data_IF_358482929449
#
_entry.id   IF_358482929449
#
_cell.length_a   1.000
_cell.length_b   1.000
_cell.length_c   1.000
_cell.angle_alpha   90.00
_cell.angle_beta   90.00
_cell.angle_gamma   90.00
#
_symmetry.space_group_name_H-M   'P 1'
#
loop_
_entity.id
_entity.type
_entity.pdbx_description
1 polymer ?
#
# COMPACT_ATOMS: atom_id res chain seq x y z
N UNK A 1 8.18 -0.67 -5.17
CA UNK A 1 6.97 -1.64 -4.50
C UNK A 1 5.93 -1.45 -5.47
N UNK A 2 4.81 -2.84 -5.45
CA UNK A 2 3.90 -3.15 -6.80
C UNK A 2 2.85 -2.58 -6.00
N UNK A 3 1.59 -2.93 -6.44
CA UNK A 3 0.52 -3.31 -5.57
C UNK A 3 -0.74 -4.48 -6.75
N UNK A 4 -1.25 -5.19 -5.62
CA UNK A 4 -2.20 -5.87 -6.35
C UNK A 4 -3.93 -5.59 -7.14
N UNK A 5 -4.30 -6.08 -7.67
CA UNK A 5 -5.78 -5.79 -7.76
C UNK A 5 -6.71 -5.12 -6.83
N UNK A 6 -6.25 -5.67 -5.47
CA UNK A 6 -7.46 -5.66 -4.10
C UNK A 6 -6.63 -4.78 -3.19
N UNK A 7 -5.86 -3.79 -4.09
CA UNK A 7 -5.08 -2.90 -3.58
C UNK A 7 -3.80 -3.27 -2.63
N UNK A 8 -3.45 -4.50 -2.23
CA UNK A 8 -2.41 -4.92 -1.47
C UNK A 8 -0.99 -5.00 -1.59
N UNK A 9 -0.39 -3.94 -1.17
CA UNK A 9 1.28 -3.25 -0.97
C UNK A 9 2.44 -4.54 -1.29
N UNK A 10 2.79 -4.74 -2.39
CA UNK A 10 4.09 -5.71 -1.83
C UNK A 10 5.33 -5.05 -2.53
N UNK A 11 6.48 -5.94 -2.34
CA UNK A 11 7.77 -5.62 -2.82
C UNK A 11 8.91 -6.45 -3.73
N UNK A 12 9.55 -5.61 -4.87
CA UNK A 12 10.55 -6.65 -5.26
C UNK A 12 11.36 -7.30 -3.99
N UNK A 13 12.03 -8.40 -3.81
CA UNK A 13 12.77 -8.93 -2.95
C UNK A 13 11.90 -8.72 -1.49
N UNK A 14 11.17 -8.57 -1.57
CA UNK A 14 10.28 -9.56 -0.25
C UNK A 14 8.64 -9.10 -1.00
N UNK A 15 8.03 -10.35 -0.54
CA UNK A 15 7.11 -10.90 -0.76
C UNK A 15 6.51 -11.47 0.55
N UNK A 16 5.53 -10.90 1.50
CA UNK A 16 5.21 -10.99 2.79
C UNK A 16 6.09 -11.56 3.40
N UNK A 17 6.41 -12.55 3.89
CA UNK A 17 7.02 -13.14 4.89
C UNK A 17 8.27 -14.02 4.73
N UNK A 18 8.39 -13.67 3.46
CA UNK A 18 9.55 -14.33 2.21
C UNK A 18 10.48 -12.90 1.90
N UNK A 19 11.93 -13.17 2.61
CA UNK A 19 13.24 -12.31 1.61
C UNK A 19 14.02 -13.21 1.03
N UNK A 20 13.98 -12.37 -0.36
CA UNK A 20 15.05 -12.90 -1.05
C UNK A 20 16.45 -12.54 -1.13
N UNK A 21 17.47 -13.10 -1.70
CA UNK A 21 18.71 -13.05 -1.32
C UNK A 21 19.10 -12.31 -2.38
N UNK A 22 19.83 -11.45 -2.44
CA UNK A 22 20.40 -10.02 -3.73
C UNK A 22 21.38 -10.92 -3.94
N UNK A 23 21.63 -11.04 -5.15
CA UNK A 23 22.14 -12.04 -6.24
C UNK A 23 22.35 -11.05 -7.55
N UNK A 24 21.98 -9.93 -7.49
CA UNK A 24 21.91 -8.48 -8.86
C UNK A 24 20.95 -9.15 -9.43
N UNK A 25 19.98 -9.51 -9.17
CA UNK A 25 18.55 -9.91 -9.98
C UNK A 25 17.79 -8.28 -9.85
N UNK A 26 17.84 -7.44 -9.11
CA UNK A 26 17.05 -6.14 -8.72
C UNK A 26 18.27 -5.25 -9.44
N UNK A 27 19.15 -5.42 -9.66
CA UNK A 27 20.52 -4.25 -10.87
C UNK A 27 19.86 -3.40 -11.86
N UNK A 28 18.46 -3.76 -12.34
CA UNK A 28 17.63 -3.02 -13.42
C UNK A 28 16.89 -2.18 -13.12
N UNK A 29 16.65 -0.65 -13.37
CA UNK A 29 15.91 0.14 -13.12
C UNK A 29 14.81 -0.04 -13.95
N UNK A 30 13.61 -0.27 -12.80
CA UNK A 30 12.52 -0.38 -13.17
C UNK A 30 11.34 0.66 -12.43
N UNK A 31 10.22 0.99 -13.21
CA UNK A 31 8.99 1.49 -13.35
C UNK A 31 8.26 0.66 -11.87
N UNK A 32 7.55 1.18 -10.86
CA UNK A 32 7.54 1.05 -9.86
C UNK A 32 6.19 1.47 -9.34
N UNK A 33 4.85 0.64 -8.67
CA UNK A 33 4.03 1.80 -8.07
C UNK A 33 4.09 2.89 -6.96
N UNK A 34 5.18 2.21 -6.04
CA UNK A 34 5.17 3.03 -4.88
C UNK A 34 6.89 2.71 -5.18
N UNK A 35 7.55 4.22 -4.15
CA UNK A 35 8.73 3.67 -3.30
C UNK A 35 8.66 3.87 -1.75
N UNK A 36 9.55 2.92 -1.48
CA UNK A 36 10.10 3.23 0.02
C UNK A 36 9.93 4.45 0.90
N UNK A 37 9.47 4.93 1.53
CA UNK A 37 10.18 6.67 2.13
C UNK A 37 10.98 6.63 2.92
N UNK A 38 11.79 5.86 3.46
CA UNK A 38 12.47 5.15 3.95
C UNK A 38 14.02 5.91 2.74
N UNK A 39 14.01 5.64 1.62
CA UNK A 39 14.56 6.82 0.51
C UNK A 39 13.61 6.91 -0.36
N UNK A 40 13.57 8.42 -0.32
CA UNK A 40 12.33 8.82 -1.95
C UNK A 40 13.40 10.32 -1.76
N UNK A 41 13.30 10.08 -3.28
CA UNK A 41 13.61 11.56 -3.92
C UNK A 41 12.50 12.01 -4.54
N UNK A 42 12.12 13.13 -4.50
CA UNK A 42 10.85 13.47 -5.27
C UNK A 42 11.24 15.08 -5.61
N UNK A 43 10.94 15.57 -6.80
CA UNK A 43 11.11 16.83 -7.31
C UNK A 43 10.60 17.88 -5.74
N UNK A 44 10.75 19.03 -5.67
CA UNK A 44 10.01 19.88 -4.52
C UNK A 44 8.72 20.60 -5.03
N UNK A 45 8.72 20.89 -6.01
CA UNK A 45 7.75 21.73 -6.70
C UNK A 45 6.51 20.49 -7.20
N UNK A 46 6.82 19.39 -7.60
CA UNK A 46 5.54 18.30 -7.96
C UNK A 46 5.03 17.84 -6.16
N UNK A 47 6.04 17.59 -4.98
CA UNK A 47 5.76 17.51 -3.80
C UNK A 47 4.35 18.37 -3.00
N UNK A 48 5.44 19.86 -3.23
CA UNK A 48 4.41 21.13 -2.54
C UNK A 48 2.77 20.70 -3.46
N UNK A 49 3.16 20.31 -4.74
CA UNK A 49 1.61 20.51 -5.80
C UNK A 49 0.68 19.65 -5.43
N UNK A 50 1.02 18.43 -4.83
CA UNK A 50 0.57 17.01 -5.07
C UNK A 50 -0.08 17.58 -3.58
N UNK A 51 0.55 18.63 -2.42
CA UNK A 51 0.00 18.38 -1.39
C UNK A 51 0.67 18.07 -0.37
N UNK A 52 2.17 17.30 -0.58
CA UNK A 52 2.95 16.30 0.59
C UNK A 52 2.18 15.20 1.15
N UNK A 53 2.82 14.85 1.97
CA UNK A 53 2.72 13.54 2.98
C UNK A 53 0.86 13.67 3.61
N UNK A 54 0.14 12.90 3.62
CA UNK A 54 -1.09 13.00 4.15
C UNK A 54 -1.21 12.94 5.42
N UNK A 55 -1.46 14.05 6.65
CA UNK A 55 -1.17 13.35 7.81
C UNK A 55 -2.16 12.88 8.25
N UNK A 56 -3.57 12.35 7.91
CA UNK A 56 -4.27 11.86 8.07
C UNK A 56 -3.59 10.16 8.54
N UNK A 57 -3.13 10.01 7.89
CA UNK A 57 -1.94 9.05 7.65
C UNK A 57 -1.30 8.38 9.34
N UNK A 58 -1.17 9.45 9.72
CA UNK A 58 0.44 9.49 10.73
C UNK A 58 1.53 8.68 10.29
N UNK A 59 1.04 7.49 9.94
CA UNK A 59 2.73 6.54 9.93
C UNK A 59 1.72 5.06 9.09
N UNK A 60 2.56 4.69 8.19
CA UNK A 60 2.46 3.84 7.34
C UNK A 60 1.62 4.33 5.94
N UNK A 61 1.87 4.23 4.83
CA UNK A 61 1.63 4.28 3.53
C UNK A 61 1.25 5.58 3.18
N UNK A 62 1.67 6.45 3.93
CA UNK A 62 1.64 8.12 3.51
C UNK A 62 2.91 7.93 2.28
N UNK A 63 3.79 7.32 1.89
CA UNK A 63 4.47 6.87 0.63
C UNK A 63 4.00 6.95 -0.06
N UNK A 64 3.20 5.85 -0.09
CA UNK A 64 2.37 4.79 -1.07
C UNK A 64 0.70 6.07 -1.68
N UNK A 65 0.32 6.33 -0.54
CA UNK A 65 -0.35 7.55 -1.24
C UNK A 65 0.49 8.65 -2.22
N UNK A 66 1.03 9.03 -1.98
CA UNK A 66 2.02 10.05 -2.50
C UNK A 66 2.31 9.72 -3.85
N UNK A 67 2.80 8.48 -4.48
CA UNK A 67 3.06 7.68 -5.15
C UNK A 67 2.33 7.39 -6.48
N UNK A 68 0.65 7.25 -5.56
CA UNK A 68 -0.22 7.42 -6.34
C UNK A 68 -0.96 8.25 -6.77
N UNK A 69 -0.58 9.54 -6.09
CA UNK A 69 -1.48 10.91 -6.56
C UNK A 69 -0.47 11.19 -7.51
N UNK A 70 0.66 11.06 -7.82
CA UNK A 70 1.81 11.75 -8.82
C UNK A 70 1.51 10.86 -10.00
N UNK A 71 0.71 9.66 -9.95
CA UNK A 71 0.48 8.59 -10.94
C UNK A 71 -0.47 9.69 -11.78
N UNK A 72 -1.59 9.83 -10.57
CA UNK A 72 -2.90 10.28 -11.09
C UNK A 72 -2.31 11.59 -11.54
N UNK A 73 -1.54 12.13 -11.35
CA UNK A 73 -0.74 13.72 -11.94
C UNK A 73 -0.10 13.60 -13.31
N UNK A 74 0.31 11.95 -13.59
CA UNK A 74 0.86 11.71 -15.09
C UNK A 74 2.44 11.95 -14.73
N UNK A 75 2.76 11.60 -13.39
CA UNK A 75 4.18 11.69 -13.01
C UNK A 75 4.40 9.92 -12.98
N UNK A 76 5.80 9.71 -13.18
CA UNK A 76 6.35 7.81 -13.31
C UNK A 76 6.64 8.04 -11.53
N UNK A 77 7.06 6.95 -11.14
CA UNK A 77 7.56 6.31 -10.03
C UNK A 77 8.68 4.87 -10.03
N UNK A 78 9.87 5.30 -10.22
CA UNK A 78 10.92 4.50 -10.36
C UNK A 78 11.84 4.25 -9.39
N UNK A 79 12.21 2.89 -9.35
CA UNK A 79 13.25 2.03 -8.52
C UNK A 79 14.69 3.01 -9.21
N UNK A 80 15.78 3.30 -8.70
CA UNK A 80 17.00 3.25 -8.94
C UNK A 80 18.01 2.52 -8.83
N UNK A 81 18.22 1.36 -8.84
CA UNK A 81 19.45 -0.01 -8.11
C UNK A 81 20.99 0.63 -7.83
N UNK A 82 21.30 1.95 -8.78
CA UNK A 82 22.72 2.83 -8.57
C UNK A 82 23.01 3.32 -7.49
N UNK A 83 21.55 3.85 -6.71
CA UNK A 83 20.88 4.72 -5.00
C UNK A 83 20.99 3.57 -4.57
N UNK A 84 22.24 2.93 -3.63
CA UNK A 84 21.54 2.47 -2.55
C UNK A 84 21.32 2.89 -0.99
N UNK A 85 20.83 2.84 -0.17
CA UNK A 85 20.50 3.13 1.41
C UNK A 85 20.51 1.79 2.14
N UNK A 86 21.23 1.48 3.27
CA UNK A 86 20.69 0.71 4.24
C UNK A 86 20.07 1.19 4.95
N UNK A 87 18.53 0.43 5.63
CA UNK A 87 17.78 1.24 6.60
C UNK A 87 17.45 -0.37 7.45
N UNK A 88 17.44 -0.13 8.46
CA UNK A 88 17.50 -0.49 9.94
C UNK A 88 15.53 -0.51 9.83
N UNK A 89 15.35 -2.04 9.32
CA UNK A 89 13.75 -1.72 9.53
C UNK A 89 13.20 -2.29 11.08
N UNK A 90 11.92 -1.95 11.51
CA UNK A 90 11.50 -2.05 12.67
C UNK A 90 11.79 -0.96 13.97
N UNK A 91 12.71 -0.23 13.96
CA UNK A 91 12.87 0.68 15.07
C UNK A 91 11.35 1.54 15.94
N UNK A 92 10.95 1.97 15.28
CA UNK A 92 9.56 2.98 15.65
C UNK A 92 8.63 1.96 16.50
N UNK A 93 8.24 0.67 14.94
CA UNK A 93 7.33 0.06 15.64
C UNK A 93 7.61 -1.60 15.20
N UNK A 94 7.78 -2.09 16.04
CA UNK A 94 7.73 -3.73 15.66
C UNK A 94 6.97 -4.53 14.75
N UNK A 95 6.66 -5.42 14.32
CA UNK A 95 6.35 -6.19 13.68
C UNK A 95 5.20 -6.60 14.27
N UNK A 96 5.20 -7.19 15.83
CA UNK A 96 4.11 -8.00 16.14
C UNK A 96 3.24 -6.72 16.73
N UNK A 97 3.63 -5.00 16.66
CA UNK A 97 2.30 -4.58 17.46
C UNK A 97 1.25 -4.37 16.85
N UNK A 98 0.31 -4.51 17.76
CA UNK A 98 -1.20 -4.44 17.09
C UNK A 98 -1.52 -2.91 16.61
N UNK A 99 -1.04 -1.90 17.03
CA UNK A 99 -0.80 -0.03 16.56
C UNK A 99 -0.05 -0.37 14.67
N UNK A 100 0.68 -1.21 14.87
CA UNK A 100 1.20 -1.34 13.30
C UNK A 100 0.09 -1.98 12.46
N UNK A 101 -0.62 -3.12 13.00
CA UNK A 101 -1.66 -3.32 12.26
C UNK A 101 -2.74 -2.23 11.96
N UNK A 102 -3.22 -2.13 13.48
CA UNK A 102 -4.29 -0.82 12.56
C UNK A 102 -4.06 0.07 11.79
N UNK A 103 -2.83 0.92 11.47
CA UNK A 103 -2.43 1.99 11.12
C UNK A 103 -2.47 1.06 9.44
N UNK A 104 -2.09 -0.13 9.33
CA UNK A 104 -1.62 -0.79 7.65
C UNK A 104 -3.23 -0.83 7.85
N UNK A 105 -4.10 -1.79 8.04
CA UNK A 105 -5.22 -1.93 7.90
C UNK A 105 -6.30 -0.41 7.27
N UNK A 106 -6.39 0.36 8.16
CA UNK A 106 -6.80 1.86 8.39
C UNK A 106 -6.47 2.54 7.04
N UNK A 107 -5.11 2.74 7.06
CA UNK A 107 -4.55 3.69 5.74
C UNK A 107 -4.50 3.04 4.61
N UNK A 108 -4.56 1.93 4.35
CA UNK A 108 -4.81 0.88 3.07
C UNK A 108 -5.94 1.52 2.48
N UNK A 109 -7.47 0.85 3.66
CA UNK A 109 -8.66 1.89 2.85
C UNK A 109 -9.12 2.91 2.59
N UNK A 110 -8.35 3.68 3.64
CA UNK A 110 -8.24 5.29 3.16
C UNK A 110 -7.59 5.61 1.82
N UNK A 111 -6.16 5.17 1.34
CA UNK A 111 -5.75 5.60 0.30
C UNK A 111 -6.22 5.32 -0.78
N UNK A 112 -6.92 3.72 -1.04
CA UNK A 112 -8.04 2.92 -1.93
C UNK A 112 -9.12 3.94 -2.06
N UNK A 113 -10.00 4.54 -0.88
CA UNK A 113 -11.10 5.40 -1.13
C UNK A 113 -10.05 7.00 -1.38
N UNK A 114 -9.51 6.55 -1.79
CA UNK A 114 -9.05 8.60 -2.27
C UNK A 114 -8.38 8.69 -3.41
N UNK A 115 -8.12 7.07 -4.11
CA UNK A 115 -7.31 7.35 -5.16
C UNK A 115 -7.93 6.46 -6.54
N UNK A 116 -9.35 5.55 -6.25
CA UNK A 116 -9.53 5.05 -7.02
C UNK A 116 -10.78 5.65 -7.42
N UNK A 117 -11.62 5.73 -8.63
CA UNK A 117 -12.78 6.14 -9.07
C UNK A 117 -13.98 5.48 -7.92
N UNK A 118 -14.47 6.22 -7.65
CA UNK A 118 -15.62 5.69 -6.73
C UNK A 118 -16.64 4.70 -6.41
N UNK A 119 -16.64 3.98 -7.43
CA UNK A 119 -17.37 2.88 -7.27
C UNK A 119 -16.50 1.51 -7.50
N UNK A 120 -15.15 2.06 -8.34
CA UNK A 120 -14.36 1.13 -7.83
C UNK A 120 -14.10 0.39 -6.63
N UNK A 121 -13.43 1.95 -5.65
CA UNK A 121 -13.33 1.85 -4.57
C UNK A 121 -13.96 0.73 -3.28
N UNK A 122 -15.34 1.47 -3.76
CA UNK A 122 -16.55 0.86 -2.75
C UNK A 122 -16.90 -0.34 -3.14
N UNK A 123 -16.23 -1.20 -4.13
CA UNK A 123 -16.03 -2.67 -4.63
C UNK A 123 -15.11 -3.04 -3.59
N UNK A 124 -13.67 -2.41 -4.09
CA UNK A 124 -12.45 -2.78 -3.37
C UNK A 124 -12.61 -3.26 -1.92
N UNK A 125 -13.66 -1.96 -1.07
CA UNK A 125 -13.46 -2.08 0.44
C UNK A 125 -14.79 -2.57 0.89
N UNK A 126 -15.33 -2.92 0.06
CA UNK A 126 -16.62 -4.17 0.23
C UNK A 126 -15.73 -5.65 0.54
N UNK A 127 -14.79 -6.04 -0.78
CA UNK A 127 -14.17 -6.86 -1.53
C UNK A 127 -13.03 -7.38 0.30
N UNK A 128 -12.52 -6.11 0.75
CA UNK A 128 -11.80 -5.93 1.60
C UNK A 128 -11.85 -6.11 2.94
N UNK A 129 -13.55 -5.60 3.40
CA UNK A 129 -14.08 -6.08 4.37
C UNK A 129 -14.02 -7.43 4.79
N UNK A 130 -14.05 -8.49 3.78
CA UNK A 130 -14.48 -9.78 3.77
C UNK A 130 -12.90 -10.09 3.84
N UNK A 131 -12.44 -9.79 3.22
CA UNK A 131 -10.92 -10.41 3.10
C UNK A 131 -10.12 -10.09 4.32
N UNK A 132 -10.24 -9.08 4.91
CA UNK A 132 -9.50 -8.48 6.53
C UNK A 132 -10.41 -9.36 7.46
N UNK A 133 -11.49 -9.37 7.77
CA UNK A 133 -12.25 -10.55 8.01
C UNK A 133 -11.79 -11.82 8.65
N UNK A 134 -11.48 -12.55 7.40
CA UNK A 134 -10.38 -13.66 7.30
C UNK A 134 -9.59 -13.71 8.28
N UNK A 135 -8.18 -12.59 7.90
CA UNK A 135 -7.51 -12.33 8.68
C UNK A 135 -7.21 -12.15 10.27
N UNK A 136 -8.80 -11.35 10.47
CA UNK A 136 -8.92 -11.41 11.21
C UNK A 136 -9.34 -12.20 12.31
N UNK A 137 -9.96 -13.72 11.41
CA UNK A 137 -9.86 -14.72 12.42
C UNK A 137 -8.64 -15.66 12.36
N UNK A 138 -8.09 -15.66 11.24
CA UNK A 138 -6.73 -16.10 11.36
C UNK A 138 -5.69 -15.92 12.69
N UNK A 139 -5.62 -14.36 12.65
CA UNK A 139 -4.75 -13.60 14.01
C UNK A 139 -5.14 -14.36 15.07
N UNK A 140 -6.91 -14.86 15.16
CA UNK A 140 -8.17 -15.20 16.47
C UNK A 140 -7.23 -16.95 16.84
N UNK A 141 -7.11 -17.29 15.54
CA UNK A 141 -6.62 -18.99 15.86
C UNK A 141 -5.40 -19.07 16.14
N UNK A 142 -4.65 -17.97 15.50
CA UNK A 142 -2.91 -17.55 15.79
C UNK A 142 -2.80 -17.34 17.80
N UNK A 143 -3.75 -16.89 18.16
CA UNK A 143 -4.10 -16.38 19.27
C UNK A 143 -3.18 -15.30 19.97
N UNK A 144 -3.68 -14.70 18.52
CA UNK A 144 -3.17 -13.09 18.42
C UNK A 144 -4.96 -12.32 18.62
N UNK A 145 -5.34 -12.44 19.53
CA UNK A 145 -6.87 -11.67 19.73
C UNK A 145 -6.56 -10.11 19.28
N UNK A 146 -5.27 -9.67 19.80
CA UNK A 146 -5.16 -7.83 20.01
C UNK A 146 -5.08 -7.31 18.31
N UNK A 147 -4.46 -8.10 17.33
CA UNK A 147 -4.17 -8.21 15.91
C UNK A 147 -5.95 -8.30 15.40
N UNK A 148 -6.60 -9.15 15.42
CA UNK A 148 -8.61 -8.92 15.11
C UNK A 148 -8.99 -8.08 15.56
N UNK A 149 -8.86 -7.43 17.17
CA UNK A 149 -9.44 -5.92 17.57
C UNK A 149 -8.80 -4.84 16.59
N UNK A 150 -7.39 -4.77 16.52
CA UNK A 150 -6.74 -3.85 15.66
C UNK A 150 -7.21 -3.64 14.18
N UNK A 151 -8.27 -4.94 13.33
CA UNK A 151 -8.34 -4.76 12.21
C UNK A 151 -10.01 -4.17 12.36
N UNK A 152 -10.57 -4.57 13.04
CA UNK A 152 -11.92 -4.12 13.55
C UNK A 152 -11.97 -3.05 13.93
N UNK A 153 -11.13 -2.08 14.51
CA UNK A 153 -10.92 -0.75 15.15
C UNK A 153 -11.05 0.19 14.14
N UNK A 154 -9.63 -0.41 12.94
CA UNK A 154 -9.33 -0.26 11.34
C UNK A 154 -10.51 0.24 10.60
N UNK A 155 -11.54 -0.90 10.90
CA UNK A 155 -12.75 -0.24 9.88
C UNK A 155 -13.11 0.61 10.37
N UNK A 156 -13.84 0.64 11.54
CA UNK A 156 -14.40 1.77 12.18
C UNK A 156 -13.58 2.81 11.97
N UNK A 157 -12.41 3.13 12.50
CA UNK A 157 -11.67 4.03 11.78
C UNK A 157 -11.80 5.31 10.84
N UNK A 158 -11.47 3.98 9.41
CA UNK A 158 -11.77 4.50 8.32
C UNK A 158 -13.41 4.66 8.11
N UNK A 159 -14.43 4.44 8.48
CA UNK A 159 -15.75 4.82 8.09
C UNK A 159 -16.11 6.23 9.10
N UNK A 160 -15.60 6.33 10.36
CA UNK A 160 -15.27 7.76 11.18
C UNK A 160 -14.66 8.92 10.74
N UNK A 161 -14.03 8.71 9.39
CA UNK A 161 -13.09 9.41 8.62
C UNK A 161 -13.65 10.14 7.52
N UNK A 162 -14.88 8.99 6.84
CA UNK A 162 -15.57 9.12 5.48
C UNK A 162 -15.65 10.08 5.15
N UNK A 163 -16.17 11.37 6.17
CA UNK A 163 -16.32 12.85 5.57
C UNK A 163 -15.07 13.78 4.79
N UNK A 164 -13.73 13.16 6.31
CA UNK A 164 -12.48 13.79 5.74
C UNK A 164 -11.87 13.85 4.64
N UNK A 165 -11.63 11.89 3.98
CA UNK A 165 -11.66 11.37 3.13
C UNK A 165 -12.24 11.72 1.79
N UNK A 166 -13.78 12.01 1.64
CA UNK A 166 -13.93 13.00 0.63
C UNK A 166 -13.74 14.31 1.06
N UNK A 167 -13.74 15.09 1.60
CA UNK A 167 -12.80 16.13 1.40
C UNK A 167 -11.58 16.25 0.69
N UNK A 168 -10.94 14.98 1.19
CA UNK A 168 -9.62 14.93 0.00
C UNK A 168 -9.44 15.00 -1.26
N UNK A 169 -10.21 13.57 -1.50
CA UNK A 169 -10.61 13.21 -2.58
C UNK A 169 -11.14 14.45 -3.95
N UNK A 170 -12.18 15.14 -3.00
CA UNK A 170 -12.45 16.83 -3.65
C UNK A 170 -11.24 17.71 -3.94
N UNK A 171 -10.28 17.94 -3.25
CA UNK A 171 -9.51 18.67 -3.12
C UNK A 171 -8.40 18.29 -4.27
N UNK A 172 -8.30 17.04 -4.55
CA UNK A 172 -7.52 16.10 -6.04
C UNK A 172 -8.57 15.22 -7.07
N UNK A 173 -9.40 16.11 -7.30
CA UNK A 173 -10.28 15.75 -8.00
C UNK A 173 -9.60 16.29 -9.12
N UNK A 174 -8.85 17.99 -9.72
CA UNK A 174 -8.54 17.68 -10.52
C UNK A 174 -7.57 17.07 -11.20
N UNK A 175 -7.30 15.97 -10.43
CA UNK A 175 -6.37 15.13 -11.73
C UNK A 175 -7.11 13.63 -11.14
N UNK A 176 -7.14 13.04 -12.76
CA UNK A 176 -8.06 12.30 -13.41
C UNK A 176 -7.94 11.30 -12.34
N UNK A 177 -9.25 10.72 -12.20
CA UNK A 177 -9.18 9.25 -11.23
C UNK A 177 -8.67 7.69 -12.59
N UNK A 178 -7.80 7.49 -12.40
CA UNK A 178 -7.20 6.33 -13.12
C UNK A 178 -7.58 4.72 -12.47
N UNK A 179 -8.26 3.79 -13.42
CA UNK A 179 -8.49 2.51 -12.95
C UNK A 179 -7.34 1.85 -12.60
N UNK A 180 -7.49 0.91 -11.67
CA UNK A 180 -5.78 0.01 -11.39
C UNK A 180 -5.21 -0.23 -12.69
N UNK A 181 -5.83 -0.99 -13.38
CA UNK A 181 -5.12 -1.63 -14.82
C UNK A 181 -4.21 -0.53 -15.24
N UNK A 182 -4.90 0.97 -15.46
CA UNK A 182 -4.14 2.37 -16.06
C UNK A 182 -3.01 2.59 -15.26
N UNK A 183 -3.10 1.92 -14.17
CA UNK A 183 -1.64 2.72 -13.14
C UNK A 183 -0.43 1.52 -13.41
N UNK A 184 0.81 2.04 -13.09
CA UNK A 184 2.27 1.51 -13.52
C UNK A 184 2.55 0.86 -12.09
N UNK A 185 3.36 -0.51 -12.40
CA UNK A 185 3.59 -1.15 -11.27
C UNK A 185 2.02 -2.07 -10.29
N UNK A 186 1.02 -2.27 -11.25
CA UNK A 186 0.03 -2.92 -10.82
C UNK A 186 0.03 -4.09 -11.33
N UNK A 187 -0.79 -5.56 -10.39
CA UNK A 187 -0.54 -6.73 -10.50
C UNK A 187 -1.87 -7.41 -10.35
N UNK A 188 -2.32 -7.92 -11.68
CA UNK A 188 -3.51 -8.05 -12.46
C UNK A 188 -4.14 -9.29 -11.12
N UNK A 189 -3.54 -9.78 -10.29
CA UNK A 189 -4.08 -11.24 -9.81
C UNK A 189 -4.21 -10.85 -7.73
N UNK A 190 -4.09 -11.47 -7.17
CA UNK A 190 -4.28 -11.49 -5.99
C UNK A 190 -3.45 -11.93 -5.08
N UNK A 191 -2.22 -11.09 -4.88
CA UNK A 191 -0.96 -11.43 -4.23
C UNK A 191 -1.14 -12.30 -2.67
N UNK A 192 -2.30 -12.29 -2.26
CA UNK A 192 -2.34 -12.94 -1.28
C UNK A 192 -2.91 -14.24 -1.67
N UNK A 193 -3.75 -14.73 -2.81
CA UNK A 193 -3.94 -15.94 -3.07
C UNK A 193 -2.42 -16.35 -3.84
N UNK A 194 -2.29 -15.64 -4.54
CA UNK A 194 -0.57 -16.04 -5.41
C UNK A 194 0.06 -16.51 -4.24
N UNK A 195 0.19 -16.13 -3.25
CA UNK A 195 1.40 -16.51 -2.12
C UNK A 195 0.76 -17.59 -0.97
N UNK A 196 -0.31 -17.70 -0.33
CA UNK A 196 -0.64 -18.63 0.32
C UNK A 196 -1.54 -19.82 -0.10
N UNK A 197 -2.39 -19.69 -1.19
CA UNK A 197 -3.22 -20.40 -2.31
C UNK A 197 -1.79 -21.20 -3.01
N UNK A 198 -1.34 -20.67 -3.90
CA UNK A 198 -0.61 -20.97 -4.79
C UNK A 198 1.20 -21.80 -4.35
N UNK A 199 1.41 -20.70 -3.25
CA UNK A 199 2.60 -21.07 -3.17
C UNK A 199 3.92 -20.30 -3.47
N UNK A 200 3.48 -19.61 -4.22
CA UNK A 200 4.32 -18.18 -5.25
C UNK A 200 5.00 -17.71 -3.87
N UNK A 201 6.59 -17.20 -4.20
CA UNK A 201 7.02 -16.66 -2.73
C UNK A 201 8.05 -15.63 -3.43
N UNK A 202 8.77 -15.92 -4.77
CA UNK A 202 9.60 -14.78 -5.15
C UNK A 202 9.06 -14.09 -6.41
N UNK A 203 9.65 -12.76 -6.50
CA UNK A 203 8.98 -11.59 -7.07
C UNK A 203 8.46 -11.94 -8.72
N UNK A 204 10.03 -12.99 -9.32
CA UNK A 204 9.78 -13.33 -10.52
C UNK A 204 8.38 -14.42 -10.49
N UNK A 205 7.58 -14.37 -9.55
CA UNK A 205 6.54 -15.40 -9.92
C UNK A 205 5.40 -14.44 -10.27
N UNK A 206 5.92 -13.54 -10.02
CA UNK A 206 4.24 -12.50 -10.52
C UNK A 206 4.61 -11.51 -11.39
N UNK A 207 5.98 -11.24 -12.17
CA UNK A 207 6.18 -10.59 -13.11
C UNK A 207 7.44 -11.65 -14.18
#
# INVERSE_FOLDING_TARGET
>A
GFMDRWAYPFCRGRVFGTLENDIGQYNTPKEVFWATGACLAVRTEVFKTLGGLDPMLFAHMEEIDLCWRMQRAGFEVWVQPESTVYHLGGATLSVDNPKKTFLNFRNNLIIVMKNLPHFSALGVIFLRLLLDGLAGIQFLLAGKPKHTFAIIRAHFAFYGKFTSIQRSRARTAKYPFKRFSDLKGTYPESVVWQYYGKGNKRFSDFF
#
